data_IF_082638913725
#
_entry.id   IF_082638913725
#
_cell.length_a   1.000
_cell.length_b   1.000
_cell.length_c   1.000
_cell.angle_alpha   90.00
_cell.angle_beta   90.00
_cell.angle_gamma   90.00
#
_symmetry.space_group_name_H-M   'P 1'
#
loop_
_entity.id
_entity.type
_entity.pdbx_description
1 polymer ?
#
# COMPACT_ATOMS: atom_id res chain seq x y z
N UNK A 1 -11.62 -10.76 -17.51
CA UNK A 1 -10.12 -11.32 -16.81
C UNK A 1 -9.84 -9.56 -16.81
N UNK A 2 -9.57 -9.54 -15.30
CA UNK A 2 -9.29 -7.82 -15.15
C UNK A 2 -7.79 -7.82 -15.01
N UNK A 3 -7.22 -6.87 -15.62
CA UNK A 3 -6.30 -6.48 -15.62
C UNK A 3 -6.11 -5.31 -14.08
N UNK A 4 -4.60 -5.08 -14.09
CA UNK A 4 -4.14 -4.33 -12.41
C UNK A 4 -3.21 -3.49 -12.92
N UNK A 5 -2.82 -2.27 -12.64
CA UNK A 5 -1.48 -1.71 -12.71
C UNK A 5 -1.46 -1.08 -11.61
N UNK A 6 -0.58 -1.60 -10.94
CA UNK A 6 -0.11 -0.96 -9.29
C UNK A 6 1.12 -0.18 -9.66
N UNK A 7 1.03 1.20 -8.98
CA UNK A 7 1.75 2.25 -8.93
C UNK A 7 1.77 2.16 -7.54
N UNK A 8 3.64 2.15 -6.78
CA UNK A 8 3.78 2.46 -5.56
C UNK A 8 4.84 3.41 -5.53
N UNK A 9 4.66 4.59 -4.86
CA UNK A 9 4.84 5.24 -4.17
C UNK A 9 4.77 6.98 -4.20
N UNK A 10 5.53 7.87 -3.39
CA UNK A 10 4.87 8.85 -3.12
C UNK A 10 3.79 9.82 -4.23
N UNK A 11 2.90 10.46 -4.11
CA UNK A 11 2.10 11.36 -5.25
C UNK A 11 3.17 12.85 -5.28
N UNK A 12 3.28 12.95 -6.86
CA UNK A 12 3.93 14.39 -6.69
C UNK A 12 2.57 15.18 -8.04
N UNK A 13 2.93 16.52 -7.63
CA UNK A 13 1.75 17.20 -8.94
C UNK A 13 1.83 17.14 -10.00
N UNK A 14 3.03 16.77 -10.68
CA UNK A 14 3.03 16.94 -12.19
C UNK A 14 2.48 15.50 -12.72
N UNK A 15 2.61 14.61 -12.08
CA UNK A 15 2.64 13.33 -12.94
C UNK A 15 1.02 13.13 -12.59
N UNK A 16 0.32 13.11 -11.26
CA UNK A 16 -0.85 13.06 -10.79
C UNK A 16 -2.02 14.13 -11.64
N UNK A 17 -1.39 15.24 -11.59
CA UNK A 17 -2.59 15.96 -13.08
C UNK A 17 -2.28 15.49 -14.57
N UNK A 18 -1.08 15.02 -15.20
CA UNK A 18 -1.38 14.33 -16.08
C UNK A 18 -2.25 13.00 -16.02
N UNK A 19 -2.56 12.24 -14.81
CA UNK A 19 -3.04 10.94 -14.74
C UNK A 19 -4.57 11.26 -14.98
N UNK A 20 -5.18 12.91 -14.90
CA UNK A 20 -6.54 13.09 -14.43
C UNK A 20 -7.58 12.43 -15.95
N UNK A 21 -7.36 12.49 -16.90
CA UNK A 21 -7.78 12.43 -17.93
C UNK A 21 -8.08 10.76 -17.85
N UNK A 22 -7.41 10.03 -17.45
CA UNK A 22 -7.13 8.39 -17.03
C UNK A 22 -7.68 8.29 -16.16
N UNK A 23 -8.03 8.97 -15.27
CA UNK A 23 -8.90 8.70 -13.73
C UNK A 23 -10.28 9.38 -13.92
N UNK A 24 -10.28 10.04 -15.07
CA UNK A 24 -12.36 10.39 -15.37
C UNK A 24 -12.73 9.49 -16.10
N UNK A 25 -14.10 9.50 -16.28
CA UNK A 25 -14.92 8.75 -16.83
C UNK A 25 -14.58 8.61 -18.40
N UNK A 26 -13.19 9.07 -18.74
CA UNK A 26 -13.18 9.34 -20.46
C UNK A 26 -12.27 8.22 -20.41
N UNK A 27 -11.52 7.51 -19.40
CA UNK A 27 -10.26 6.63 -18.92
C UNK A 27 -9.68 6.57 -20.67
N UNK A 28 -8.74 8.23 -20.55
CA UNK A 28 -7.91 7.91 -21.76
C UNK A 28 -6.86 8.39 -21.37
N UNK A 29 -5.34 8.18 -21.94
CA UNK A 29 -4.25 8.19 -21.69
C UNK A 29 -3.61 9.27 -22.92
N UNK A 30 -3.43 10.43 -22.13
CA UNK A 30 -2.43 11.68 -23.28
C UNK A 30 -1.45 11.73 -23.50
N UNK A 31 -0.75 11.10 -24.32
CA UNK A 31 0.98 11.35 -24.66
C UNK A 31 1.13 12.75 -25.04
N UNK A 32 2.08 13.21 -24.86
CA UNK A 32 3.07 14.41 -24.99
C UNK A 32 3.16 14.71 -26.59
N UNK A 33 3.10 13.48 -27.08
CA UNK A 33 2.96 13.63 -28.47
C UNK A 33 1.97 13.41 -29.44
N UNK A 34 0.59 14.01 -28.49
CA UNK A 34 -0.81 14.14 -28.88
C UNK A 34 -1.84 12.56 -29.30
N UNK A 35 -1.24 11.50 -28.19
CA UNK A 35 -1.45 10.07 -29.27
C UNK A 35 -2.54 10.32 -28.15
N UNK A 36 -3.60 9.54 -28.19
CA UNK A 36 -5.01 9.50 -26.56
C UNK A 36 -4.80 7.99 -26.96
N UNK A 37 -4.79 7.29 -26.21
CA UNK A 37 -4.48 5.29 -25.55
C UNK A 37 -5.99 5.54 -24.82
N UNK A 38 -7.04 4.90 -25.30
CA UNK A 38 -8.32 4.75 -24.57
C UNK A 38 -7.83 3.25 -23.33
N UNK A 39 -8.23 3.49 -22.70
CA UNK A 39 -8.11 1.98 -21.48
C UNK A 39 -9.67 1.24 -21.78
N UNK A 40 -8.90 -0.02 -21.80
CA UNK A 40 -10.44 -0.79 -21.61
C UNK A 40 -11.02 -0.60 -20.44
N UNK A 41 -12.14 -1.27 -20.12
CA UNK A 41 -12.91 -1.13 -18.92
C UNK A 41 -12.69 -2.41 -17.95
N UNK A 42 -11.96 -3.42 -18.60
CA UNK A 42 -11.20 -4.18 -17.64
C UNK A 42 -10.17 -4.03 -17.20
N UNK A 43 -9.50 -3.02 -17.26
CA UNK A 43 -8.04 -2.60 -16.75
C UNK A 43 -8.75 -1.41 -15.44
N UNK A 44 -7.61 -1.96 -14.07
CA UNK A 44 -7.96 -0.79 -13.22
C UNK A 44 -6.56 -0.80 -12.64
N UNK A 45 -6.37 0.66 -12.23
CA UNK A 45 -5.41 1.23 -11.56
C UNK A 45 -5.17 0.99 -10.14
N UNK A 46 -4.33 1.02 -9.41
CA UNK A 46 -3.96 0.80 -7.93
C UNK A 46 -2.85 1.98 -7.39
N UNK A 47 -3.02 2.90 -6.73
CA UNK A 47 -2.20 3.86 -5.97
C UNK A 47 -1.66 3.42 -4.67
N UNK A 48 -0.69 2.60 -4.34
CA UNK A 48 0.12 2.61 -2.89
C UNK A 48 0.57 4.01 -2.54
N UNK A 49 -0.22 5.26 -1.55
CA UNK A 49 0.82 6.27 -1.81
C UNK A 49 0.68 6.47 -0.06
N UNK A 50 1.69 6.70 0.70
CA UNK A 50 1.66 7.29 2.16
C UNK A 50 0.39 8.41 2.42
N UNK A 51 0.73 9.75 1.90
CA UNK A 51 0.01 10.70 1.55
C UNK A 51 -0.29 11.56 0.89
N UNK A 52 -1.25 12.07 0.57
CA UNK A 52 -1.90 13.11 -0.45
C UNK A 52 -1.87 14.71 -0.77
N UNK A 53 -0.72 14.88 0.14
CA UNK A 53 -0.82 16.22 0.40
C UNK A 53 -0.38 17.10 -0.58
N UNK A 54 0.09 16.79 -1.53
CA UNK A 54 0.17 17.53 -2.78
C UNK A 54 -0.53 16.86 -4.04
N UNK A 55 -1.45 16.36 -3.79
CA UNK A 55 -3.06 16.08 -4.69
C UNK A 55 -3.75 16.86 -4.49
N UNK A 56 -4.83 17.57 -5.40
CA UNK A 56 -5.77 18.70 -5.11
C UNK A 56 -7.07 17.82 -4.86
N UNK A 57 -8.18 18.75 -4.04
CA UNK A 57 -9.24 17.70 -3.73
C UNK A 57 -10.03 16.54 -4.90
N UNK A 58 -9.77 17.80 -6.30
CA UNK A 58 -10.73 17.49 -7.59
C UNK A 58 -9.84 15.79 -7.99
N UNK A 59 -8.49 15.82 -8.00
CA UNK A 59 -7.72 14.72 -8.36
C UNK A 59 -8.22 13.48 -7.49
N UNK A 60 -8.37 13.87 -6.10
CA UNK A 60 -9.08 12.65 -5.54
C UNK A 60 -10.42 12.40 -5.03
N UNK A 61 -11.28 13.19 -5.71
CA UNK A 61 -12.59 13.03 -5.99
C UNK A 61 -12.90 11.74 -7.06
N UNK A 62 -12.49 11.97 -7.65
CA UNK A 62 -12.25 10.23 -8.80
C UNK A 62 -11.93 9.29 -8.90
N UNK A 63 -11.19 9.44 -7.86
CA UNK A 63 -10.55 7.95 -7.49
C UNK A 63 -11.01 7.61 -5.98
N UNK A 64 -11.18 6.03 -5.92
CA UNK A 64 -12.00 5.39 -4.82
C UNK A 64 -10.99 5.45 -3.62
N UNK A 65 -11.32 6.06 -2.60
CA UNK A 65 -10.50 6.07 -1.37
C UNK A 65 -10.41 4.59 -0.46
N UNK A 66 -9.44 4.29 -0.52
CA UNK A 66 -9.08 3.15 0.82
C UNK A 66 -7.98 3.60 1.92
N UNK A 67 -8.48 3.88 3.11
CA UNK A 67 -7.40 3.98 4.26
C UNK A 67 -7.31 2.59 5.24
N UNK A 68 -6.28 2.53 4.92
CA UNK A 68 -5.43 1.57 5.83
C UNK A 68 -4.78 2.38 7.21
N UNK A 69 -5.36 1.88 8.03
CA UNK A 69 -4.20 2.18 9.60
C UNK A 69 -3.39 1.01 9.94
N UNK A 70 -2.30 2.02 10.51
CA UNK A 70 -1.07 0.69 10.69
C UNK A 70 -1.52 0.15 11.60
N UNK A 71 -2.74 -0.20 12.44
CA UNK A 71 -3.11 -1.15 13.75
C UNK A 71 -3.57 -2.74 12.76
N UNK A 72 -3.90 -2.44 11.71
CA UNK A 72 -4.12 -3.29 10.97
C UNK A 72 -2.94 -4.20 10.52
N UNK A 73 -1.93 -3.70 9.78
CA UNK A 73 -0.14 -3.96 9.22
C UNK A 73 0.14 -3.66 10.59
N UNK A 74 0.36 -4.13 11.57
CA UNK A 74 1.01 -3.97 12.81
C UNK A 74 2.38 -4.92 12.90
N UNK A 75 3.39 -4.57 14.00
CA UNK A 75 4.59 -5.45 14.24
C UNK A 75 3.91 -6.81 14.63
N UNK A 76 3.01 -7.12 15.44
CA UNK A 76 2.14 -8.13 15.77
C UNK A 76 2.37 -9.10 14.45
N UNK A 77 2.03 -8.49 13.40
CA UNK A 77 1.56 -9.15 11.93
C UNK A 77 2.65 -9.81 11.16
N UNK A 78 3.79 -8.83 11.58
CA UNK A 78 5.20 -9.41 11.01
C UNK A 78 6.11 -10.48 11.92
N UNK A 79 5.76 -9.72 13.14
CA UNK A 79 5.94 -10.65 14.37
C UNK A 79 5.77 -12.22 14.12
N UNK A 80 4.27 -12.42 13.56
CA UNK A 80 3.41 -13.84 13.48
C UNK A 80 3.82 -14.34 12.33
N UNK A 81 3.89 -13.91 11.37
CA UNK A 81 4.38 -14.23 9.84
C UNK A 81 5.78 -14.93 9.95
N UNK A 82 7.07 -13.68 10.32
CA UNK A 82 8.12 -14.25 10.80
C UNK A 82 8.37 -15.83 11.52
N UNK A 83 7.39 -15.81 12.61
CA UNK A 83 7.53 -16.85 13.71
C UNK A 83 7.15 -18.15 12.71
N UNK A 84 6.41 -17.97 12.16
CA UNK A 84 5.95 -19.18 10.84
C UNK A 84 7.02 -19.68 9.72
N UNK A 85 7.56 -18.51 9.27
CA UNK A 85 8.41 -18.86 8.22
C UNK A 85 9.83 -19.15 8.91
N UNK A 86 10.41 -17.88 8.36
CA UNK A 86 12.08 -17.98 8.97
C UNK A 86 12.65 -18.44 10.47
N UNK A 87 11.81 -18.24 11.26
CA UNK A 87 11.93 -17.90 12.90
C UNK A 87 11.71 -19.65 13.03
N UNK A 88 10.76 -19.77 12.47
CA UNK A 88 10.79 -21.50 12.60
C UNK A 88 11.56 -22.81 11.77
N UNK A 89 12.37 -22.15 10.81
CA UNK A 89 13.27 -22.65 10.22
C UNK A 89 14.91 -22.72 10.81
N UNK A 90 15.07 -21.60 11.45
CA UNK A 90 15.93 -21.62 11.91
C UNK A 90 16.41 -22.05 13.53
N UNK A 91 15.57 -21.97 14.38
CA UNK A 91 15.36 -22.47 15.96
C UNK A 91 14.55 -23.80 16.18
N UNK A 92 13.76 -23.91 14.98
CA UNK A 92 13.12 -25.06 15.12
C UNK A 92 11.58 -24.58 16.15
N UNK A 93 10.21 -25.31 16.02
CA UNK A 93 8.69 -25.62 16.41
C UNK A 93 8.67 -24.82 17.94
N UNK A 94 9.49 -25.48 18.52
CA UNK A 94 9.40 -24.67 20.04
C UNK A 94 9.77 -23.45 20.44
N UNK A 95 11.22 -23.20 20.05
CA UNK A 95 11.82 -22.55 20.48
C UNK A 95 11.04 -20.87 19.70
N UNK A 96 10.79 -21.41 17.96
CA UNK A 96 10.08 -20.00 17.72
C UNK A 96 8.83 -19.49 17.93
N UNK A 97 8.18 -20.84 18.84
CA UNK A 97 6.64 -19.98 19.23
C UNK A 97 7.00 -19.70 20.86
N UNK A 98 7.74 -20.03 21.22
CA UNK A 98 8.79 -19.23 22.66
C UNK A 98 8.73 -17.80 22.87
N UNK A 99 9.90 -17.55 21.37
CA UNK A 99 10.57 -16.29 21.34
C UNK A 99 9.09 -15.46 20.79
N UNK A 100 8.55 -15.78 19.85
CA UNK A 100 6.96 -14.87 19.59
C UNK A 100 6.23 -14.43 20.79
N UNK A 101 5.95 -15.45 21.40
CA UNK A 101 4.72 -15.46 22.96
C UNK A 101 5.82 -14.38 23.79
N UNK A 102 7.32 -14.34 23.77
CA UNK A 102 8.21 -13.26 24.94
C UNK A 102 8.04 -12.12 23.87
N UNK A 103 8.38 -11.77 22.70
CA UNK A 103 8.46 -10.52 21.98
C UNK A 103 6.98 -9.78 22.47
N UNK A 104 5.41 -10.68 21.90
CA UNK A 104 4.43 -10.49 21.89
C UNK A 104 4.05 -9.64 23.16
N UNK A 105 4.90 -10.76 24.32
CA UNK A 105 4.49 -9.90 25.94
C UNK A 105 4.94 -8.45 26.21
N UNK A 106 6.09 -8.57 25.44
CA UNK A 106 7.24 -7.61 26.17
C UNK A 106 6.94 -6.05 24.92
N UNK A 107 6.44 -6.41 23.76
CA UNK A 107 6.75 -5.41 22.58
C UNK A 107 5.85 -4.30 23.34
N UNK A 108 4.68 -3.97 23.20
CA UNK A 108 3.76 -2.84 23.91
C UNK A 108 4.77 -2.22 25.00
N UNK A 109 4.78 -2.71 26.40
CA UNK A 109 5.68 -1.83 27.40
C UNK A 109 7.24 -1.45 26.75
N UNK A 110 7.47 -2.46 25.75
CA UNK A 110 9.17 -1.49 24.95
C UNK A 110 8.89 -0.38 23.89
N UNK A 111 7.70 -0.46 23.54
CA UNK A 111 7.71 1.03 22.52
C UNK A 111 6.94 1.89 23.66
N UNK A 112 6.43 1.65 24.46
CA UNK A 112 5.86 3.21 25.42
C UNK A 112 7.13 3.03 26.23
N UNK A 113 8.53 2.79 26.94
CA UNK A 113 9.62 2.89 26.98
C UNK A 113 10.11 4.06 25.85
N UNK A 114 9.75 3.53 25.07
CA UNK A 114 10.95 4.18 24.23
C UNK A 114 10.33 5.84 23.70
N UNK A 115 9.20 5.50 23.85
CA UNK A 115 8.04 6.90 23.07
C UNK A 115 8.49 7.85 24.50
#
# INVERSE_FOLDING_TARGET
>A
NRKWIIFDGPVDAVWIENMNTVLDDNKTLCLANSERIKLPSTLHMLFEVQDLKVASPATVSRCGMVYMEQVHVGMLSILKTWGATDLKSIVGVKSSKTIVTFIESNLEASIDFLR
#
